data_IF_535109912271
#
_entry.id   IF_535109912271
#
_cell.length_a   1.000
_cell.length_b   1.000
_cell.length_c   1.000
_cell.angle_alpha   90.00
_cell.angle_beta   90.00
_cell.angle_gamma   90.00
#
_symmetry.space_group_name_H-M   'P 1'
#
loop_
_entity.id
_entity.type
_entity.pdbx_description
1 polymer ?
#
# COMPACT_ATOMS: atom_id res chain seq x y z
N UNK A 1 20.42 -11.20 -3.64
CA UNK A 1 19.77 -9.99 -4.33
C UNK A 1 18.56 -10.35 -5.15
N UNK A 2 18.77 -11.80 -6.05
CA UNK A 2 17.21 -12.21 -6.53
C UNK A 2 16.46 -13.22 -5.98
N UNK A 3 17.04 -13.52 -4.86
CA UNK A 3 16.17 -14.54 -3.84
C UNK A 3 15.27 -13.09 -2.75
N UNK A 4 15.35 -12.04 -3.04
CA UNK A 4 14.80 -11.49 -2.74
C UNK A 4 13.90 -10.75 -3.41
N UNK A 5 14.29 -10.23 -4.78
CA UNK A 5 13.15 -10.40 -6.04
C UNK A 5 11.98 -11.69 -5.83
N UNK A 6 12.38 -12.52 -5.65
CA UNK A 6 11.73 -13.94 -5.95
C UNK A 6 10.39 -13.90 -4.62
N UNK A 7 11.16 -13.80 -3.34
CA UNK A 7 9.93 -13.20 -2.38
C UNK A 7 9.14 -11.90 -2.84
N UNK A 8 9.40 -10.91 -3.10
CA UNK A 8 8.47 -9.64 -3.33
C UNK A 8 7.89 -9.93 -4.34
N UNK A 9 7.73 -10.93 -5.32
CA UNK A 9 7.10 -11.39 -6.76
C UNK A 9 5.51 -12.40 -5.97
N UNK A 10 6.92 -13.59 -4.82
CA UNK A 10 5.85 -14.52 -4.76
C UNK A 10 5.17 -13.99 -3.80
N UNK A 11 4.85 -12.81 -2.69
CA UNK A 11 4.07 -11.98 -2.22
C UNK A 11 3.31 -11.29 -3.09
N UNK A 12 3.10 -11.09 -3.78
CA UNK A 12 2.72 -10.34 -4.23
C UNK A 12 1.58 -11.10 -5.22
N UNK A 13 2.49 -12.02 -5.81
CA UNK A 13 0.88 -13.16 -6.23
C UNK A 13 0.24 -13.97 -5.64
N UNK A 14 0.56 -14.21 -4.44
CA UNK A 14 0.24 -15.06 -3.37
C UNK A 14 -1.14 -14.38 -2.96
N UNK A 15 -1.36 -12.85 -2.82
CA UNK A 15 -2.50 -12.11 -2.33
C UNK A 15 -3.29 -11.96 -2.88
N UNK A 16 -4.09 -13.11 -2.64
CA UNK A 16 -5.93 -12.40 -2.91
C UNK A 16 -6.25 -11.07 -2.15
N UNK A 17 -5.40 -10.24 -1.90
CA UNK A 17 -5.80 -8.69 -0.93
C UNK A 17 -6.02 -7.78 -1.71
N UNK A 18 -7.18 -6.48 -1.82
CA UNK A 18 -7.54 -5.56 -2.70
C UNK A 18 -6.39 -4.60 -2.70
N UNK A 19 -5.46 -4.57 -2.10
CA UNK A 19 -4.23 -3.95 -1.75
C UNK A 19 -2.68 -4.42 -3.02
N UNK A 20 -3.45 -5.85 -3.27
CA UNK A 20 -2.03 -6.26 -4.59
C UNK A 20 -1.51 -5.17 -5.53
N UNK A 21 -2.31 -5.00 -6.27
CA UNK A 21 -2.03 -3.14 -7.24
C UNK A 21 -1.19 -2.45 -6.46
N UNK A 22 -1.23 -2.04 -5.58
CA UNK A 22 -0.83 -1.02 -5.09
C UNK A 22 0.27 -1.40 -4.86
N UNK A 23 0.59 -2.85 -3.63
CA UNK A 23 1.86 -3.37 -3.44
C UNK A 23 3.05 -2.93 -4.81
N UNK A 24 2.50 -3.77 -5.59
CA UNK A 24 3.11 -4.12 -7.11
C UNK A 24 3.58 -2.54 -7.15
N UNK A 25 3.00 -1.27 -7.27
CA UNK A 25 3.31 -0.12 -7.76
C UNK A 25 4.44 -0.11 -6.51
N UNK A 26 4.17 -0.09 -5.63
CA UNK A 26 5.54 0.78 -4.63
C UNK A 26 6.75 -0.36 -4.63
N UNK A 27 6.63 -1.82 -5.17
CA UNK A 27 8.38 -2.48 -5.14
C UNK A 27 8.70 -2.31 -6.97
N UNK A 28 7.54 -1.52 -7.67
CA UNK A 28 8.10 -1.10 -8.95
C UNK A 28 9.01 0.43 -8.49
N UNK A 29 8.65 1.01 -7.56
CA UNK A 29 9.34 2.09 -7.60
C UNK A 29 10.18 2.10 -6.88
N UNK A 30 10.63 1.32 -5.93
CA UNK A 30 11.38 0.92 -5.06
C UNK A 30 12.56 0.50 -5.39
N UNK A 31 12.56 -1.11 -6.64
CA UNK A 31 13.38 -1.40 -7.95
C UNK A 31 14.07 -0.45 -9.03
N UNK A 32 13.12 0.67 -9.03
CA UNK A 32 13.55 2.26 -10.02
C UNK A 32 14.69 2.49 -9.20
N UNK A 33 14.33 2.71 -8.19
CA UNK A 33 15.47 3.76 -7.15
C UNK A 33 16.44 3.39 -6.88
N UNK A 34 16.16 1.82 -6.94
CA UNK A 34 18.00 0.95 -6.83
C UNK A 34 18.48 0.81 -8.02
N UNK A 35 17.94 0.71 -9.03
CA UNK A 35 18.21 0.82 -10.17
C UNK A 35 19.29 2.27 -10.58
N UNK A 36 18.21 2.88 -10.00
CA UNK A 36 19.00 3.91 -10.82
C UNK A 36 19.92 4.62 -9.66
N UNK A 37 20.34 4.32 -8.76
CA UNK A 37 21.43 4.60 -7.59
C UNK A 37 22.87 3.80 -8.09
N UNK A 38 22.56 2.35 -8.68
CA UNK A 38 23.48 1.49 -9.05
C UNK A 38 24.28 2.14 -10.49
N UNK A 39 23.15 2.67 -11.74
CA UNK A 39 23.06 3.25 -12.68
C UNK A 39 23.92 4.76 -12.36
N UNK A 40 23.81 5.43 -11.41
CA UNK A 40 23.98 6.68 -10.55
C UNK A 40 23.48 7.94 -11.65
N UNK A 41 22.34 7.38 -11.73
CA UNK A 41 21.15 8.18 -12.63
C UNK A 41 20.20 8.69 -11.69
N UNK A 42 20.53 10.00 -10.96
CA UNK A 42 19.11 10.90 -10.07
C UNK A 42 17.88 11.05 -10.40
N UNK A 43 17.89 11.26 -11.91
CA UNK A 43 16.66 10.93 -12.33
C UNK A 43 15.56 9.82 -12.23
N UNK A 44 16.56 8.79 -12.40
CA UNK A 44 15.79 7.35 -11.92
C UNK A 44 15.50 7.10 -10.40
N UNK A 45 16.64 7.77 -9.67
CA UNK A 45 16.35 7.68 -8.30
C UNK A 45 14.98 8.61 -7.96
N UNK A 46 14.91 9.70 -8.48
CA UNK A 46 14.52 10.56 -8.27
C UNK A 46 12.55 9.84 -8.96
N UNK A 47 12.72 9.49 -9.72
CA UNK A 47 11.25 9.08 -10.45
C UNK A 47 10.80 7.81 -9.48
N UNK A 48 11.26 6.68 -8.53
CA UNK A 48 11.26 5.60 -8.12
C UNK A 48 10.82 6.13 -6.87
N UNK A 49 11.51 7.06 -6.38
CA UNK A 49 10.89 7.56 -4.77
C UNK A 49 9.74 8.36 -4.79
N UNK A 50 9.36 9.08 -6.42
CA UNK A 50 8.04 9.48 -6.44
C UNK A 50 7.58 9.07 -6.89
N UNK A 51 7.38 7.58 -7.34
CA UNK A 51 5.94 6.94 -7.60
C UNK A 51 5.78 6.00 -6.23
N UNK A 52 6.94 5.64 -5.29
CA UNK A 52 6.55 5.09 -4.31
C UNK A 52 5.43 6.07 -3.30
N UNK A 53 5.76 7.50 -3.25
CA UNK A 53 5.00 8.38 -3.04
C UNK A 53 3.44 8.49 -3.01
N UNK A 54 3.23 8.36 -4.36
CA UNK A 54 2.38 8.45 -5.32
C UNK A 54 1.06 7.07 -5.10
N UNK A 55 2.24 6.20 -4.67
CA UNK A 55 1.73 4.65 -4.69
C UNK A 55 1.25 4.60 -2.51
N UNK A 56 1.84 5.17 -1.90
CA UNK A 56 1.42 5.86 -0.76
C UNK A 56 -0.06 6.47 -0.19
N UNK A 57 0.30 7.49 -1.39
CA UNK A 57 -0.82 8.58 -0.99
C UNK A 57 -2.38 7.83 -1.26
N UNK A 58 -1.78 7.14 -2.49
CA UNK A 58 -3.20 6.47 -3.06
C UNK A 58 -3.74 5.41 -2.16
N UNK A 59 -3.00 4.51 -1.48
CA UNK A 59 -3.07 3.83 -0.32
C UNK A 59 -3.93 4.49 0.79
N UNK A 60 -3.53 5.63 1.18
CA UNK A 60 -4.19 6.44 2.28
C UNK A 60 -5.62 7.18 1.94
N UNK A 61 -5.47 7.48 0.57
CA UNK A 61 -6.39 8.35 -0.10
C UNK A 61 -7.98 6.60 0.18
N UNK A 62 -7.62 5.43 -0.70
CA UNK A 62 -8.44 4.51 -0.76
C UNK A 62 -8.90 3.63 0.88
N UNK A 63 -8.26 4.07 1.79
CA UNK A 63 -8.54 3.51 2.90
C UNK A 63 -9.26 4.64 3.75
N UNK A 64 -8.82 5.76 3.09
CA UNK A 64 -9.78 6.96 3.78
C UNK A 64 -11.30 7.16 3.12
N UNK A 65 -11.45 6.76 1.93
CA UNK A 65 -12.81 6.39 0.93
C UNK A 65 -13.25 5.18 1.64
N UNK A 66 -13.09 3.49 1.98
CA UNK A 66 -13.33 3.26 2.56
C UNK A 66 -13.62 3.14 3.46
N UNK A 67 -13.06 4.04 4.74
CA UNK A 67 -13.54 4.03 6.14
C UNK A 67 -15.10 5.15 6.11
N UNK A 68 -15.17 6.15 5.13
CA UNK A 68 -16.14 7.74 4.93
C UNK A 68 -17.12 6.39 3.88
N UNK A 69 -17.14 5.86 3.61
CA UNK A 69 -18.24 4.76 2.73
C UNK A 69 -19.32 4.15 3.77
N UNK A 70 -19.05 3.88 5.08
CA UNK A 70 -19.50 3.19 6.51
C UNK A 70 -19.41 1.86 6.18
N UNK A 71 -19.22 0.93 5.52
CA UNK A 71 -18.60 -0.32 5.19
C UNK A 71 -17.35 -0.86 6.33
N UNK A 72 -16.97 -0.04 6.98
CA UNK A 72 -15.82 -0.45 7.77
C UNK A 72 -16.02 -0.70 8.42
N UNK A 73 -15.28 -1.36 8.88
CA UNK A 73 -15.44 -2.29 10.51
C UNK A 73 -14.52 -1.36 11.56
N UNK A 74 -15.49 -0.52 12.32
CA UNK A 74 -14.88 0.40 13.68
C UNK A 74 -13.89 -0.70 14.49
N UNK A 75 -13.26 -0.21 14.67
CA UNK A 75 -11.85 -1.39 15.93
C UNK A 75 -12.21 -1.05 16.89
N UNK A 76 -13.15 -0.05 17.38
CA UNK A 76 -13.12 0.86 18.49
C UNK A 76 -14.30 -0.79 19.59
N UNK A 77 -14.33 -1.11 20.66
CA UNK A 77 -14.91 -2.01 21.25
C UNK A 77 -16.36 -1.70 21.08
N UNK A 78 -17.51 -2.58 20.88
CA UNK A 78 -18.60 -2.08 20.88
C UNK A 78 -19.13 -2.11 22.79
N UNK A 79 -19.72 -1.24 22.78
CA UNK A 79 -20.45 -1.08 24.33
C UNK A 79 -21.29 -1.70 24.53
N UNK A 80 -21.30 -3.14 25.63
CA UNK A 80 -22.88 -3.48 25.29
C UNK A 80 -23.58 -2.67 25.93
N UNK A 81 -23.70 -1.64 26.75
CA UNK A 81 -24.71 -0.77 26.98
C UNK A 81 -25.21 0.26 25.72
N UNK A 82 -25.11 0.47 24.77
CA UNK A 82 -25.45 1.03 23.49
C UNK A 82 -26.94 0.92 23.31
N UNK A 83 -27.65 1.30 22.95
CA UNK A 83 -28.59 0.85 22.34
C UNK A 83 -28.38 0.40 21.03
N UNK A 84 -29.63 -0.66 19.68
CA UNK A 84 -28.96 -1.02 18.91
C UNK A 84 -28.69 0.18 17.77
N UNK A 85 -27.97 0.48 16.58
CA UNK A 85 -28.29 1.51 16.16
C UNK A 85 -27.75 2.66 16.48
N UNK A 86 -26.99 3.38 17.47
CA UNK A 86 -26.11 4.07 17.95
C UNK A 86 -24.49 3.76 18.04
N UNK A 87 -24.18 3.37 16.84
CA UNK A 87 -22.69 3.52 16.44
C UNK A 87 -22.45 4.40 15.81
N UNK A 88 -21.25 4.99 15.87
CA UNK A 88 -20.74 6.34 15.63
C UNK A 88 -19.60 6.22 14.50
#
# INVERSE_FOLDING_TARGET
MLELVLLTAVVVAAGELPAAPVVGVMTFGLVMAIVGHIARRNLLVGLGIAVLFMATAALVLLAYLDFAGGDSFDPRPRDPNLPPGVYP
#
